data_IF_155160007190
#
_entry.id   IF_155160007190
#
_cell.length_a   1.000
_cell.length_b   1.000
_cell.length_c   1.000
_cell.angle_alpha   90.00
_cell.angle_beta   90.00
_cell.angle_gamma   90.00
#
_symmetry.space_group_name_H-M   'P 1'
#
loop_
_entity.id
_entity.type
_entity.pdbx_description
1 polymer ?
#
# COMPACT_ATOMS: atom_id res chain seq x y z
N UNK A 1 -9.75 -21.48 13.58
CA UNK A 1 -8.97 -20.12 12.95
C UNK A 1 -9.87 -19.48 11.77
N UNK A 2 -9.88 -18.63 11.98
CA UNK A 2 -10.58 -18.12 10.45
C UNK A 2 -8.88 -16.80 9.96
N UNK A 3 -8.84 -16.75 8.25
CA UNK A 3 -7.90 -16.25 7.58
C UNK A 3 -7.60 -14.79 8.14
N UNK A 4 -6.51 -14.77 8.42
CA UNK A 4 -5.62 -13.29 9.03
C UNK A 4 -5.64 -12.11 8.02
N UNK A 5 -4.77 -12.43 6.87
CA UNK A 5 -4.59 -11.62 5.71
C UNK A 5 -4.67 -11.88 4.48
N UNK A 6 -4.57 -11.04 3.46
CA UNK A 6 -4.79 -11.41 1.90
C UNK A 6 -3.48 -11.92 1.24
N UNK A 7 -2.41 -12.39 2.28
CA UNK A 7 -1.35 -13.57 2.34
C UNK A 7 -1.78 -15.06 1.99
N UNK A 8 -2.83 -14.95 2.50
CA UNK A 8 -2.89 -16.27 3.18
C UNK A 8 -3.59 -17.19 1.95
N UNK A 9 -3.01 -18.17 1.70
CA UNK A 9 -3.13 -18.90 0.42
C UNK A 9 -4.35 -19.98 0.73
N UNK A 10 -5.40 -19.71 -0.35
CA UNK A 10 -5.60 -19.57 -2.05
C UNK A 10 -5.69 -18.15 -2.11
N UNK A 11 -5.16 -17.72 -3.23
CA UNK A 11 -4.77 -16.07 -3.15
C UNK A 11 -6.60 -15.77 -4.26
N UNK A 12 -7.02 -14.94 -3.58
CA UNK A 12 -8.43 -14.38 -4.26
C UNK A 12 -8.15 -14.22 -5.66
N UNK A 13 -9.13 -14.19 -6.76
CA UNK A 13 -8.85 -14.16 -8.08
C UNK A 13 -8.19 -13.02 -8.56
N UNK A 14 -9.00 -11.51 -8.01
CA UNK A 14 -8.98 -10.87 -7.84
C UNK A 14 -7.86 -9.78 -7.81
N UNK A 15 -7.03 -10.64 -6.52
CA UNK A 15 -5.40 -9.97 -6.18
C UNK A 15 -4.48 -10.51 -7.88
N UNK A 16 -4.66 -11.63 -7.85
CA UNK A 16 -3.96 -12.49 -9.15
C UNK A 16 -3.96 -11.13 -10.59
N UNK A 17 -5.50 -10.64 -10.67
CA UNK A 17 -5.50 -10.04 -11.58
C UNK A 17 -4.90 -8.37 -10.98
N UNK A 18 -5.13 -8.04 -10.45
CA UNK A 18 -4.85 -6.68 -10.10
C UNK A 18 -3.29 -6.89 -10.21
N UNK A 19 -2.20 -8.04 -9.68
CA UNK A 19 -0.83 -8.08 -9.76
C UNK A 19 -0.35 -7.93 -11.10
N UNK A 20 -1.59 -9.08 -11.96
CA UNK A 20 -0.81 -9.05 -13.28
C UNK A 20 -1.26 -7.75 -14.25
N UNK A 21 -2.27 -7.28 -14.21
CA UNK A 21 -2.47 -5.93 -14.50
C UNK A 21 -1.68 -4.59 -14.11
N UNK A 22 -1.39 -5.36 -12.50
CA UNK A 22 0.18 -3.74 -12.58
C UNK A 22 1.25 -4.03 -13.42
N UNK A 23 1.66 -5.43 -13.44
CA UNK A 23 2.84 -5.60 -14.03
C UNK A 23 2.51 -5.15 -15.46
N UNK A 24 1.80 -5.54 -16.25
CA UNK A 24 1.23 -5.53 -17.63
C UNK A 24 1.45 -3.74 -17.97
N UNK A 25 0.79 -2.85 -16.95
CA UNK A 25 1.11 -1.58 -17.26
C UNK A 25 2.24 -1.23 -17.05
N UNK A 26 2.83 -1.06 -15.95
CA UNK A 26 4.50 -1.45 -15.75
C UNK A 26 5.50 -1.51 -17.20
N UNK A 27 4.84 -2.83 -17.41
CA UNK A 27 6.07 -3.19 -19.05
C UNK A 27 5.48 -1.88 -19.96
N UNK A 28 4.16 -1.61 -20.26
CA UNK A 28 3.76 -1.04 -21.13
C UNK A 28 4.80 0.25 -21.19
N UNK A 29 4.25 1.00 -20.36
CA UNK A 29 4.87 1.99 -19.99
C UNK A 29 6.30 2.48 -20.22
N UNK A 30 7.16 1.14 -19.33
CA UNK A 30 8.43 1.39 -19.66
C UNK A 30 9.09 0.97 -20.95
N UNK A 31 8.67 -0.04 -21.86
CA UNK A 31 9.18 -0.50 -23.34
C UNK A 31 8.12 0.03 -23.98
N UNK A 32 7.39 1.23 -24.25
CA UNK A 32 6.38 1.67 -25.20
C UNK A 32 6.46 2.52 -24.94
N UNK A 33 5.76 3.56 -23.93
CA UNK A 33 5.87 5.19 -23.55
C UNK A 33 7.05 5.56 -23.42
N UNK A 34 7.92 5.08 -22.69
CA UNK A 34 8.96 6.20 -21.74
C UNK A 34 10.29 6.58 -23.59
N UNK A 35 10.75 5.00 -24.13
CA UNK A 35 11.26 5.21 -25.14
C UNK A 35 10.65 6.42 -26.38
N UNK A 36 9.28 6.65 -26.60
CA UNK A 36 8.94 7.34 -27.64
C UNK A 36 8.40 8.62 -27.46
N UNK A 37 8.89 9.14 -26.23
CA UNK A 37 9.15 10.39 -25.67
C UNK A 37 9.89 11.46 -26.30
N UNK A 38 10.94 10.83 -27.20
CA UNK A 38 11.94 11.72 -28.12
C UNK A 38 12.23 12.83 -27.43
N UNK A 39 12.18 13.55 -26.44
CA UNK A 39 13.27 14.11 -25.63
C UNK A 39 13.94 13.84 -24.15
N UNK A 40 14.97 13.82 -24.22
CA UNK A 40 15.98 13.16 -23.13
C UNK A 40 15.41 13.98 -21.74
N UNK A 41 15.00 14.92 -21.32
CA UNK A 41 14.24 15.56 -20.82
C UNK A 41 13.06 14.77 -20.24
N UNK A 42 11.90 14.97 -20.87
CA UNK A 42 10.92 14.39 -20.06
C UNK A 42 10.85 12.83 -20.21
N UNK A 43 11.68 12.18 -21.27
CA UNK A 43 11.99 10.92 -20.99
C UNK A 43 12.79 10.42 -19.39
N UNK A 44 13.51 11.30 -18.76
CA UNK A 44 13.82 11.29 -17.51
C UNK A 44 12.51 11.51 -16.52
N UNK A 45 11.59 12.64 -16.70
CA UNK A 45 10.69 12.74 -15.77
C UNK A 45 9.80 12.04 -15.65
N UNK A 46 9.24 11.34 -16.81
CA UNK A 46 8.26 10.34 -17.20
C UNK A 46 9.03 8.88 -16.32
N UNK A 47 10.20 8.53 -16.44
CA UNK A 47 10.87 7.66 -15.73
C UNK A 47 10.76 7.87 -14.04
N UNK A 48 11.38 8.80 -13.50
CA UNK A 48 11.22 9.61 -12.04
C UNK A 48 9.70 9.42 -11.87
N UNK A 49 8.97 9.92 -12.44
CA UNK A 49 7.71 9.90 -11.59
C UNK A 49 6.83 8.79 -11.79
N UNK A 50 7.08 8.72 -12.65
CA UNK A 50 6.25 7.47 -13.20
C UNK A 50 6.66 6.21 -12.13
N UNK A 51 7.71 5.93 -11.72
CA UNK A 51 8.92 4.82 -10.80
C UNK A 51 8.15 4.99 -9.63
N UNK A 52 8.37 6.35 -9.13
CA UNK A 52 7.52 6.75 -7.50
C UNK A 52 6.15 6.44 -7.71
N UNK A 53 5.35 6.70 -8.32
CA UNK A 53 3.75 6.47 -8.71
C UNK A 53 3.66 4.87 -8.35
N UNK A 54 4.37 3.78 -9.27
CA UNK A 54 4.35 2.36 -9.20
C UNK A 54 4.98 2.18 -7.92
N UNK A 55 5.95 2.36 -6.95
CA UNK A 55 6.17 1.69 -5.83
C UNK A 55 5.41 2.21 -5.39
N UNK A 56 4.78 3.78 -5.12
CA UNK A 56 3.52 4.09 -4.09
C UNK A 56 2.40 2.94 -3.81
N UNK A 57 2.20 2.79 -5.41
CA UNK A 57 1.02 2.10 -5.39
C UNK A 57 0.97 0.23 -4.93
N UNK A 58 2.66 0.31 -5.52
CA UNK A 58 3.22 -1.22 -4.81
C UNK A 58 3.29 -1.64 -3.44
N UNK A 59 3.63 -0.15 -2.62
CA UNK A 59 3.79 0.06 -1.32
C UNK A 59 2.50 0.05 -0.40
N UNK A 60 1.26 0.46 -1.21
CA UNK A 60 -0.33 0.81 -0.84
C UNK A 60 -0.89 -0.58 -0.68
N UNK A 61 -0.55 -1.28 -1.83
CA UNK A 61 -0.92 -3.08 -2.50
C UNK A 61 -0.92 -3.61 -1.03
N UNK A 62 0.98 -4.03 -1.36
CA UNK A 62 1.42 -4.62 -0.28
C UNK A 62 0.60 -4.44 1.19
N UNK A 63 0.54 -3.30 1.74
CA UNK A 63 0.20 -3.32 3.03
C UNK A 63 -1.42 -3.01 3.41
N UNK A 64 -2.15 -2.58 2.04
CA UNK A 64 -3.38 -2.94 2.27
C UNK A 64 -3.67 -4.66 2.18
N UNK A 65 -3.24 -5.60 1.72
CA UNK A 65 -3.14 -6.53 1.39
C UNK A 65 -2.55 -7.60 2.93
N UNK A 66 -1.64 -6.63 3.68
CA UNK A 66 -1.04 -7.17 5.12
C UNK A 66 -1.57 -6.84 5.96
N UNK A 67 -2.69 -5.74 5.72
CA UNK A 67 -3.43 -5.30 6.65
C UNK A 67 -4.72 -6.45 7.52
N UNK A 68 -4.61 -6.90 8.71
CA UNK A 68 -5.61 -8.25 9.14
C UNK A 68 -7.00 -7.04 9.32
N UNK A 69 -7.67 -7.50 8.98
CA UNK A 69 -9.09 -6.61 9.60
C UNK A 69 -9.25 -6.82 10.97
N UNK A 70 -8.90 -7.85 11.84
CA UNK A 70 -8.72 -8.03 12.73
C UNK A 70 -7.23 -7.87 13.83
N UNK A 71 -6.69 -6.92 13.36
CA UNK A 71 -5.41 -6.74 13.63
C UNK A 71 -5.74 -5.49 15.02
N UNK A 72 -6.14 -6.09 16.15
CA UNK A 72 -6.33 -5.26 17.54
C UNK A 72 -5.20 -3.93 17.65
N UNK A 73 -4.10 -3.73 17.24
CA UNK A 73 -3.09 -2.57 17.11
C UNK A 73 -3.69 -1.02 17.33
N UNK A 74 -4.49 -1.01 16.38
CA UNK A 74 -5.22 0.22 15.92
C UNK A 74 -6.06 0.40 17.16
N UNK A 75 -6.80 -0.58 17.37
CA UNK A 75 -7.98 -0.51 18.76
C UNK A 75 -7.33 -0.70 20.08
N UNK A 76 -5.90 -0.94 20.11
CA UNK A 76 -5.44 -0.76 21.63
C UNK A 76 -4.62 0.28 21.90
N UNK A 77 -4.16 0.82 20.74
CA UNK A 77 -3.51 1.93 20.82
C UNK A 77 -4.73 3.14 21.12
N UNK A 78 -5.54 3.34 20.47
CA UNK A 78 -6.97 4.34 21.13
C UNK A 78 -7.26 3.92 22.87
N UNK A 79 -7.20 2.91 23.01
CA UNK A 79 -7.56 2.34 24.45
C UNK A 79 -6.47 3.36 25.50
N UNK A 80 -5.53 2.53 24.91
CA UNK A 80 -3.96 3.44 25.56
C UNK A 80 -3.84 4.52 26.12
N UNK A 81 -4.62 5.02 24.63
CA UNK A 81 -4.72 6.89 24.95
C UNK A 81 -5.37 6.98 25.57
N UNK A 82 -7.10 6.91 25.72
CA UNK A 82 -7.90 6.87 26.20
C UNK A 82 -7.43 6.67 27.92
N UNK A 83 -7.12 5.78 28.37
CA UNK A 83 -6.63 5.17 29.71
C UNK A 83 -5.52 6.17 30.49
N UNK A 84 -4.47 6.84 29.25
CA UNK A 84 -3.71 7.82 29.67
C UNK A 84 -4.25 8.95 30.02
N UNK A 85 -5.11 9.31 29.16
CA UNK A 85 -6.18 10.64 29.48
C UNK A 85 -6.65 10.82 30.89
N UNK A 86 -7.54 9.53 30.89
CA UNK A 86 -8.20 9.17 32.32
C UNK A 86 -7.38 9.60 33.72
N UNK A 87 -6.45 8.95 33.42
CA UNK A 87 -5.58 9.18 34.95
C UNK A 87 -4.81 10.38 34.89
N UNK A 88 -4.71 11.05 34.02
CA UNK A 88 -4.23 12.38 33.70
C UNK A 88 -4.74 13.45 34.44
N UNK A 89 -6.60 13.10 34.17
CA UNK A 89 -7.50 14.10 34.63
C UNK A 89 -7.74 13.85 36.26
N UNK A 90 -7.44 12.98 36.59
CA UNK A 90 -7.58 12.48 38.23
C UNK A 90 -6.57 12.66 38.73
N UNK A 91 -5.31 12.84 38.32
CA UNK A 91 -4.17 13.24 39.06
C UNK A 91 -4.37 15.02 39.31
N UNK A 92 -5.16 15.46 37.96
CA UNK A 92 -5.04 17.13 38.34
C UNK A 92 -6.35 17.30 39.03
N UNK A 93 -7.19 16.74 39.71
CA UNK A 93 -8.43 16.65 40.58
C UNK A 93 -8.15 16.88 41.87
#
# INVERSE_FOLDING_TARGET
MGRRHGWELPFHTFQVVAITVFFLLCIAYYAFFAPFLGNDIFEYVAFGVYSLMALSVFILYVRCTAIDPADLGVVLDCDKTSKNRSKLDEELA
#
